data_IF_798014649424
#
_entry.id   IF_798014649424
#
_cell.length_a   1.000
_cell.length_b   1.000
_cell.length_c   1.000
_cell.angle_alpha   90.00
_cell.angle_beta   90.00
_cell.angle_gamma   90.00
#
_symmetry.space_group_name_H-M   'P 1'
#
loop_
_entity.id
_entity.type
_entity.pdbx_description
1 polymer ?
#
# COMPACT_ATOMS: atom_id res chain seq x y z
N UNK A 1 -18.78 -19.20 6.72
CA UNK A 1 -17.48 -18.04 7.00
C UNK A 1 -16.74 -18.14 5.91
N UNK A 2 -17.20 -16.47 5.00
CA UNK A 2 -16.20 -16.72 4.46
C UNK A 2 -15.04 -16.14 4.49
N UNK A 3 -13.69 -16.87 4.22
CA UNK A 3 -12.50 -16.51 4.79
C UNK A 3 -12.05 -15.63 3.13
N UNK A 4 -12.02 -14.13 3.14
CA UNK A 4 -11.25 -13.58 2.59
C UNK A 4 -9.76 -14.43 1.88
N UNK A 5 -9.31 -13.83 0.91
CA UNK A 5 -8.04 -14.42 0.53
C UNK A 5 -6.89 -13.24 0.42
N UNK A 6 -7.59 -11.93 1.22
CA UNK A 6 -7.00 -10.59 1.47
C UNK A 6 -7.55 -10.07 2.68
N UNK A 7 -6.58 -9.32 3.43
CA UNK A 7 -6.17 -8.52 4.65
C UNK A 7 -7.49 -7.30 4.67
N UNK A 8 -8.04 -7.29 5.72
CA UNK A 8 -9.01 -6.17 5.91
C UNK A 8 -8.55 -5.56 6.37
N UNK A 9 -9.35 -3.70 6.74
CA UNK A 9 -8.51 -2.52 6.47
C UNK A 9 -7.94 -2.97 8.21
N UNK A 10 -8.94 -3.15 8.95
CA UNK A 10 -8.55 -3.34 10.81
C UNK A 10 -7.01 -4.34 10.45
N UNK A 11 -6.99 -5.17 10.14
CA UNK A 11 -5.81 -5.98 10.32
C UNK A 11 -4.09 -5.02 9.24
N UNK A 12 -4.89 -4.55 8.18
CA UNK A 12 -3.56 -3.63 7.56
C UNK A 12 -3.18 -2.50 8.85
N UNK A 13 -4.15 -1.82 9.24
CA UNK A 13 -3.75 -0.65 10.58
C UNK A 13 -3.02 -1.44 11.61
N UNK A 14 -3.10 -2.58 12.16
CA UNK A 14 -2.81 -3.52 12.95
C UNK A 14 -1.42 -3.68 12.88
N UNK A 15 -1.26 -4.00 11.42
CA UNK A 15 0.46 -4.52 10.56
C UNK A 15 0.71 -3.47 10.62
N UNK A 16 0.33 -1.97 10.45
CA UNK A 16 1.05 -0.71 10.25
C UNK A 16 1.42 -0.26 11.46
N UNK A 17 0.83 -0.58 12.51
CA UNK A 17 1.51 0.08 13.88
C UNK A 17 2.45 -1.17 14.57
N UNK A 18 2.15 -2.19 14.16
CA UNK A 18 3.26 -3.05 14.59
C UNK A 18 4.52 -2.67 14.46
N UNK A 19 4.48 -2.48 12.87
CA UNK A 19 5.93 -2.11 11.91
C UNK A 19 6.06 -0.79 12.61
N UNK A 20 5.16 0.36 13.11
CA UNK A 20 6.02 1.90 13.40
C UNK A 20 6.57 1.66 14.35
N UNK A 21 5.45 1.19 15.34
CA UNK A 21 6.59 0.45 16.89
C UNK A 21 7.34 -0.06 16.95
N UNK A 22 8.10 -1.13 16.06
CA UNK A 22 9.54 -1.39 15.97
C UNK A 22 10.06 -0.55 15.31
N UNK A 23 10.22 0.48 14.41
CA UNK A 23 10.91 1.58 14.30
C UNK A 23 10.73 3.07 15.17
N UNK A 24 10.23 2.98 16.01
CA UNK A 24 9.73 4.10 16.81
C UNK A 24 10.48 3.78 18.09
N UNK A 25 10.41 2.86 18.64
CA UNK A 25 11.29 2.43 20.36
C UNK A 25 11.19 0.73 20.43
N UNK A 26 10.46 0.16 19.25
CA UNK A 26 10.91 -1.26 19.61
C UNK A 26 12.46 -1.38 19.54
N UNK A 27 12.74 -2.93 20.36
CA UNK A 27 14.54 -3.24 20.07
C UNK A 27 14.84 -3.21 18.83
N UNK A 28 15.75 -1.86 18.14
CA UNK A 28 16.22 -2.02 16.98
C UNK A 28 16.95 -3.43 16.50
N UNK A 29 17.15 -4.34 17.29
CA UNK A 29 17.13 -5.57 17.10
C UNK A 29 16.25 -6.52 16.09
N UNK A 30 15.35 -6.40 16.53
CA UNK A 30 13.94 -6.76 15.88
C UNK A 30 13.55 -6.25 14.44
N UNK A 31 13.25 -5.06 14.25
CA UNK A 31 13.40 -4.40 12.71
C UNK A 31 14.86 -4.90 11.73
N UNK A 32 15.82 -4.43 12.95
CA UNK A 32 17.01 -4.42 11.67
C UNK A 32 17.50 -6.04 10.88
N UNK A 33 17.46 -6.95 11.90
CA UNK A 33 17.34 -8.28 11.78
C UNK A 33 16.75 -9.21 10.42
N UNK A 34 16.14 -8.66 10.24
CA UNK A 34 15.22 -9.01 9.27
C UNK A 34 15.18 -8.61 8.04
N UNK A 35 16.20 -9.16 7.51
CA UNK A 35 16.38 -8.56 5.63
C UNK A 35 15.06 -7.70 5.09
N UNK A 36 13.71 -9.20 5.43
CA UNK A 36 12.64 -8.26 4.71
C UNK A 36 11.69 -7.10 5.37
N UNK A 37 12.37 -6.69 6.36
CA UNK A 37 11.37 -5.47 7.30
C UNK A 37 11.33 -4.45 5.88
N UNK A 38 12.29 -4.09 5.54
CA UNK A 38 11.95 -2.59 4.85
C UNK A 38 10.93 -3.35 3.53
N UNK A 39 10.92 -4.33 2.95
CA UNK A 39 9.94 -5.23 2.12
C UNK A 39 8.70 -5.10 2.24
N UNK A 40 8.32 -5.49 3.69
CA UNK A 40 7.28 -5.94 4.13
C UNK A 40 6.49 -4.04 4.79
N UNK A 41 7.65 -3.91 5.41
CA UNK A 41 6.86 -2.18 5.62
C UNK A 41 5.83 -1.38 4.20
N UNK A 42 6.98 -1.45 3.12
CA UNK A 42 6.47 -0.75 1.90
C UNK A 42 5.41 -1.51 1.39
N UNK A 43 5.28 -2.65 1.86
CA UNK A 43 4.03 -3.83 1.61
C UNK A 43 2.49 -3.27 2.28
N UNK A 44 2.81 -2.86 3.46
CA UNK A 44 1.52 -2.91 4.28
C UNK A 44 1.43 -1.47 4.01
N UNK A 45 2.25 -0.39 4.05
CA UNK A 45 1.96 1.08 3.49
C UNK A 45 1.28 0.96 1.55
N UNK A 46 1.22 0.32 0.75
CA UNK A 46 1.03 -0.16 -0.17
C UNK A 46 -0.49 -0.63 -0.21
N UNK A 47 -0.87 -1.55 0.26
CA UNK A 47 -1.96 -2.32 0.78
C UNK A 47 -2.66 -0.86 1.34
N UNK A 48 -2.31 -0.48 2.47
CA UNK A 48 -3.36 0.86 3.11
C UNK A 48 -3.96 2.20 2.41
N UNK A 49 -2.64 2.37 0.90
CA UNK A 49 -2.80 3.58 0.06
C UNK A 49 -4.04 2.66 -0.97
N UNK A 50 -4.02 1.28 -1.57
CA UNK A 50 -5.14 1.05 -1.83
C UNK A 50 -6.44 0.81 -1.60
N UNK A 51 -6.51 0.47 -0.18
CA UNK A 51 -7.94 0.66 0.63
C UNK A 51 -8.41 1.72 0.39
N UNK A 52 -7.64 3.12 0.70
CA UNK A 52 -7.70 4.36 0.68
C UNK A 52 -7.80 4.37 -0.80
N UNK A 53 -7.57 4.41 -1.76
CA UNK A 53 -7.92 4.37 -3.34
C UNK A 53 -9.58 3.73 -3.54
N UNK A 54 -9.42 2.59 -2.75
CA UNK A 54 -10.72 1.80 -2.98
C UNK A 54 -11.85 2.51 -2.79
N UNK A 55 -11.83 2.71 -1.65
CA UNK A 55 -13.24 3.65 -0.67
C UNK A 55 -13.20 5.02 -1.61
N UNK A 56 -12.28 5.62 -1.88
CA UNK A 56 -12.91 7.24 -2.66
C UNK A 56 -13.23 6.79 -4.68
N UNK A 57 -12.82 5.41 -4.95
CA UNK A 57 -13.41 5.44 -6.54
C UNK A 57 -14.69 5.01 -5.95
N UNK A 58 -15.37 4.10 -5.47
CA UNK A 58 -16.58 4.51 -4.29
C UNK A 58 -17.50 2.98 -5.26
N UNK A 59 -16.68 2.43 -5.55
CA UNK A 59 -17.09 1.10 -6.67
C UNK A 59 -16.70 -0.34 -6.34
N UNK A 60 -17.61 -0.86 -5.74
CA UNK A 60 -18.00 -2.49 -6.25
C UNK A 60 -17.29 -3.12 -7.76
N UNK A 61 -15.75 -2.84 -8.02
CA UNK A 61 -15.71 -3.49 -9.22
C UNK A 61 -15.79 -4.78 -9.38
N UNK A 62 -16.78 -5.21 -9.80
CA UNK A 62 -17.09 -6.11 -10.68
C UNK A 62 -15.49 -7.37 -10.95
N UNK A 63 -15.67 -8.12 -11.23
CA UNK A 63 -14.96 -9.70 -11.69
C UNK A 63 -14.43 -9.40 -12.91
N UNK A 64 -14.50 -7.91 -13.90
CA UNK A 64 -13.83 -7.97 -15.02
C UNK A 64 -13.10 -6.66 -15.21
N UNK A 65 -11.79 -6.86 -15.56
CA UNK A 65 -10.86 -5.71 -15.13
C UNK A 65 -11.31 -4.48 -15.96
N UNK A 66 -11.48 -3.53 -15.58
CA UNK A 66 -11.40 -2.20 -16.68
C UNK A 66 -9.91 -1.91 -16.52
N UNK A 67 -9.84 -1.29 -17.71
CA UNK A 67 -8.50 -0.93 -18.61
C UNK A 67 -8.34 0.42 -18.18
N UNK A 68 -7.87 0.91 -17.29
CA UNK A 68 -7.76 3.10 -17.43
C UNK A 68 -7.24 3.24 -18.37
N UNK A 69 -7.76 4.59 -19.06
CA UNK A 69 -7.26 4.55 -20.98
C UNK A 69 -6.55 5.46 -20.34
N UNK A 70 -4.95 5.46 -20.86
CA UNK A 70 -4.06 7.00 -20.40
C UNK A 70 -4.60 7.93 -21.49
N UNK A 71 -4.58 8.82 -20.52
CA UNK A 71 -4.94 10.55 -20.72
C UNK A 71 -3.81 10.72 -21.36
N UNK A 72 -3.42 10.47 -22.62
CA UNK A 72 -2.51 11.42 -23.36
C UNK A 72 -3.27 12.94 -23.57
N UNK A 73 -1.90 13.81 -23.61
CA UNK A 73 -2.28 15.18 -23.50
C UNK A 73 -2.12 15.88 -21.62
N UNK A 74 -0.80 16.32 -21.07
CA UNK A 74 0.04 17.17 -22.07
C UNK A 74 1.34 17.53 -20.87
N UNK A 75 2.25 17.87 -21.21
CA UNK A 75 2.92 18.75 -20.92
C UNK A 75 4.51 18.29 -21.80
N UNK A 76 4.96 19.44 -22.35
CA UNK A 76 5.93 19.84 -22.99
C UNK A 76 6.77 20.41 -22.23
N UNK A 77 7.99 20.73 -22.22
CA UNK A 77 9.27 21.25 -21.50
C UNK A 77 9.74 21.51 -20.38
N UNK A 78 11.49 21.15 -20.68
CA UNK A 78 12.48 21.74 -20.10
C UNK A 78 13.50 21.37 -20.77
N UNK A 79 14.97 22.12 -20.78
CA UNK A 79 15.56 22.47 -21.77
C UNK A 79 16.87 22.49 -21.23
N UNK A 80 17.93 22.46 -21.85
CA UNK A 80 19.60 22.97 -21.68
C UNK A 80 20.48 21.57 -21.09
N UNK A 81 21.42 21.52 -22.06
CA UNK A 81 21.99 22.16 -23.06
C UNK A 81 23.73 21.64 -23.84
#
# INVERSE_FOLDING_TARGET
MRISNSFSEGEIQVLEFILQTLLRGGTPSMATRNKDFASLYRKVVTMKKRVVVKKERGVDESSVGTIDAIDEDDDQQQQVG
#
